data_IF_366655690253
#
_entry.id   IF_366655690253
#
_cell.length_a   1.000
_cell.length_b   1.000
_cell.length_c   1.000
_cell.angle_alpha   90.00
_cell.angle_beta   90.00
_cell.angle_gamma   90.00
#
_symmetry.space_group_name_H-M   'P 1'
#
loop_
_entity.id
_entity.type
_entity.pdbx_description
1 polymer ?
#
# COMPACT_ATOMS: atom_id res chain seq x y z
N UNK A 1 -43.19 0.56 34.58
CA UNK A 1 -42.18 0.23 33.94
C UNK A 1 -41.35 -0.71 34.96
N UNK A 2 -41.49 -1.80 34.53
CA UNK A 2 -41.15 -3.11 35.75
C UNK A 2 -39.45 -3.12 35.58
N UNK A 3 -38.91 -2.75 36.68
CA UNK A 3 -37.55 -2.84 37.01
C UNK A 3 -37.10 -4.31 35.95
N UNK A 4 -37.55 -5.70 36.54
CA UNK A 4 -37.14 -6.73 35.84
C UNK A 4 -37.04 -6.30 34.34
N UNK A 5 -38.03 -6.12 33.85
CA UNK A 5 -38.43 -6.00 32.43
C UNK A 5 -36.65 -4.88 31.93
N UNK A 6 -36.42 -4.14 32.73
CA UNK A 6 -35.37 -3.11 32.07
C UNK A 6 -33.91 -3.80 32.30
N UNK A 7 -33.74 -4.93 33.24
CA UNK A 7 -32.89 -5.47 33.18
C UNK A 7 -32.36 -6.73 32.43
N UNK A 8 -33.78 -7.38 32.16
CA UNK A 8 -33.52 -8.22 30.84
C UNK A 8 -33.44 -7.68 29.66
N UNK A 9 -33.97 -6.75 29.03
CA UNK A 9 -33.75 -5.57 27.89
C UNK A 9 -32.26 -5.37 27.85
N UNK A 10 -31.87 -5.18 29.05
CA UNK A 10 -30.13 -4.39 29.22
C UNK A 10 -28.81 -5.87 28.81
N UNK A 11 -29.48 -6.96 29.47
CA UNK A 11 -28.98 -7.95 29.00
C UNK A 11 -28.67 -8.62 27.39
N UNK A 12 -30.26 -8.24 27.21
CA UNK A 12 -30.41 -8.88 25.77
C UNK A 12 -29.36 -7.79 24.75
N UNK A 13 -29.58 -6.59 24.87
CA UNK A 13 -28.61 -5.06 24.05
C UNK A 13 -27.34 -6.14 24.32
N UNK A 14 -26.62 -5.86 25.54
CA UNK A 14 -25.10 -6.84 25.62
C UNK A 14 -24.62 -8.09 25.05
N UNK A 15 -25.68 -9.05 24.79
CA UNK A 15 -25.11 -9.80 23.85
C UNK A 15 -25.41 -9.56 22.37
N UNK A 16 -26.29 -8.85 21.88
CA UNK A 16 -26.45 -8.50 20.49
C UNK A 16 -25.19 -7.40 20.14
N UNK A 17 -24.66 -6.69 21.39
CA UNK A 17 -23.36 -6.22 21.07
C UNK A 17 -22.31 -6.96 20.91
N UNK A 18 -22.06 -8.37 21.29
CA UNK A 18 -20.93 -8.72 21.61
C UNK A 18 -21.29 -9.54 20.52
N UNK A 19 -22.43 -9.66 19.98
CA UNK A 19 -22.31 -10.92 18.87
C UNK A 19 -21.71 -9.70 17.09
N UNK A 20 -22.16 -8.56 17.37
CA UNK A 20 -21.72 -7.54 16.68
C UNK A 20 -20.22 -7.56 16.57
N UNK A 21 -19.56 -7.38 17.34
CA UNK A 21 -18.28 -6.95 17.67
C UNK A 21 -17.64 -8.01 17.15
N UNK A 22 -18.20 -9.45 17.54
CA UNK A 22 -17.55 -10.57 17.41
C UNK A 22 -17.41 -11.13 15.94
N UNK A 23 -18.58 -10.46 14.95
CA UNK A 23 -18.59 -10.26 13.60
C UNK A 23 -17.38 -9.15 12.72
N UNK A 24 -17.52 -8.07 13.99
CA UNK A 24 -16.46 -7.29 13.28
C UNK A 24 -14.87 -7.91 13.29
N UNK A 25 -14.73 -8.04 14.28
CA UNK A 25 -13.50 -8.77 14.39
C UNK A 25 -13.02 -9.96 13.78
N UNK A 26 -14.15 -10.92 13.29
CA UNK A 26 -13.74 -12.10 12.15
C UNK A 26 -14.12 -11.33 11.08
N UNK A 27 -14.68 -10.33 10.60
CA UNK A 27 -14.21 -9.61 9.49
C UNK A 27 -12.44 -9.09 8.70
N UNK A 28 -12.48 -8.00 9.98
CA UNK A 28 -11.10 -7.89 10.07
C UNK A 28 -10.09 -8.63 10.14
N UNK A 29 -10.10 -9.76 10.81
CA UNK A 29 -9.06 -11.34 10.68
C UNK A 29 -9.05 -11.54 9.54
N UNK A 30 -10.33 -11.76 8.35
CA UNK A 30 -10.14 -12.10 7.13
C UNK A 30 -10.00 -11.48 6.21
N UNK A 31 -9.33 -9.56 6.60
CA UNK A 31 -8.74 -9.19 5.57
C UNK A 31 -7.65 -9.13 6.14
N UNK A 32 -6.95 -9.01 7.35
CA UNK A 32 -5.29 -8.78 7.17
C UNK A 32 -4.47 -9.93 6.52
N UNK A 33 -4.91 -11.29 6.30
CA UNK A 33 -4.65 -12.27 5.91
C UNK A 33 -3.88 -12.18 4.03
N UNK A 34 -4.72 -11.01 3.45
CA UNK A 34 -4.72 -10.74 2.23
C UNK A 34 -3.63 -9.50 1.87
N UNK A 35 -2.67 -9.80 1.66
CA UNK A 35 -1.27 -9.64 1.10
C UNK A 35 -1.05 -7.94 1.59
N UNK A 36 0.16 -8.60 3.11
CA UNK A 36 0.93 -7.06 2.91
C UNK A 36 2.47 -7.81 2.93
N UNK A 37 3.13 -7.70 2.01
CA UNK A 37 4.27 -7.23 1.70
C UNK A 37 4.76 -6.17 1.99
N UNK A 38 5.80 -5.96 3.24
CA UNK A 38 6.18 -5.07 3.99
C UNK A 38 7.51 -4.82 3.06
N UNK A 39 8.02 -4.02 2.27
CA UNK A 39 9.24 -3.28 1.47
C UNK A 39 9.06 -2.30 2.58
N UNK A 40 10.51 -2.71 4.03
CA UNK A 40 10.52 -1.59 4.76
C UNK A 40 11.88 -1.41 4.15
N UNK A 41 11.70 0.91 4.04
CA UNK A 41 12.64 1.00 4.67
C UNK A 41 13.02 2.80 3.90
N UNK A 42 12.37 3.42 3.72
CA UNK A 42 12.96 4.55 3.88
C UNK A 42 14.38 5.55 4.56
N UNK A 43 15.48 5.50 4.07
CA UNK A 43 16.20 6.18 4.62
C UNK A 43 16.40 7.40 4.63
N UNK A 44 16.58 8.53 5.57
CA UNK A 44 16.64 10.00 5.27
C UNK A 44 18.49 10.03 4.49
N UNK A 45 18.88 10.79 3.61
CA UNK A 45 19.44 11.36 3.74
C UNK A 45 20.27 12.34 4.25
N UNK A 46 20.80 12.16 5.37
CA UNK A 46 21.93 13.51 5.29
C UNK A 46 23.05 13.80 4.84
N UNK A 47 22.80 14.61 3.52
CA UNK A 47 24.19 15.63 3.10
C UNK A 47 24.69 16.15 4.20
N UNK A 48 25.92 15.69 4.21
CA UNK A 48 27.03 16.54 4.94
C UNK A 48 28.57 16.06 4.65
N UNK A 49 29.00 16.39 3.90
CA UNK A 49 30.32 16.54 3.44
C UNK A 49 31.06 15.89 4.43
N UNK A 50 32.32 15.35 4.00
CA UNK A 50 33.68 15.23 5.02
C UNK A 50 34.02 13.76 5.25
N UNK A 51 35.05 13.23 4.54
CA UNK A 51 35.90 12.37 5.40
C UNK A 51 35.93 10.88 5.23
N UNK A 52 36.70 10.24 4.50
CA UNK A 52 37.60 8.92 4.16
C UNK A 52 37.35 8.29 5.82
N UNK A 53 37.55 7.18 5.35
CA UNK A 53 38.03 6.02 5.66
C UNK A 53 37.37 4.06 5.94
N UNK A 54 38.19 3.79 5.39
CA UNK A 54 38.32 1.96 5.19
C UNK A 54 37.66 1.48 6.32
N UNK A 55 36.86 0.28 6.43
CA UNK A 55 37.33 -0.93 7.15
C UNK A 55 36.05 -1.87 7.12
N UNK A 56 34.78 -1.97 6.98
CA UNK A 56 34.58 -3.96 7.30
C UNK A 56 32.99 -3.90 8.85
N UNK A 57 31.57 -3.38 8.15
CA UNK A 57 31.02 -3.60 8.70
C UNK A 57 29.63 -4.23 7.64
N UNK A 58 29.98 -5.70 7.53
CA UNK A 58 28.79 -6.98 7.64
C UNK A 58 27.25 -6.45 6.45
N UNK A 59 27.05 -7.09 5.71
CA UNK A 59 25.55 -7.42 5.05
C UNK A 59 24.86 -6.86 5.47
N UNK A 60 24.58 -5.34 5.04
CA UNK A 60 22.91 -5.02 4.83
C UNK A 60 22.53 -4.41 3.27
N UNK A 61 21.58 -5.30 2.89
CA UNK A 61 20.90 -4.61 1.46
C UNK A 61 20.30 -3.05 1.23
N UNK A 62 21.45 -2.46 0.99
CA UNK A 62 21.10 -0.97 1.03
C UNK A 62 21.11 -0.49 -0.17
N UNK A 63 20.72 -1.32 -1.63
CA UNK A 63 21.06 -1.14 -2.64
C UNK A 63 19.64 -1.76 -3.14
N UNK A 64 18.70 -1.32 -3.16
CA UNK A 64 17.61 -1.79 -3.91
C UNK A 64 17.38 -0.06 -5.16
N UNK A 65 17.44 -0.72 -6.38
CA UNK A 65 17.21 0.78 -6.44
C UNK A 65 16.23 0.91 -7.09
N UNK A 66 15.91 2.45 -7.26
CA UNK A 66 14.05 2.97 -7.56
C UNK A 66 14.28 2.58 -8.78
N UNK A 67 12.89 2.52 -9.13
CA UNK A 67 11.81 2.68 -8.22
C UNK A 67 11.33 1.94 -6.65
N UNK A 68 10.68 2.38 -5.42
CA UNK A 68 10.33 1.26 -4.85
C UNK A 68 9.02 1.37 -4.55
N UNK A 69 8.44 0.17 -5.29
CA UNK A 69 6.58 -0.05 -5.53
C UNK A 69 6.11 -0.86 -4.05
N UNK A 70 5.00 -0.24 -3.98
CA UNK A 70 4.07 -0.94 -2.86
C UNK A 70 2.69 -1.36 -3.47
N UNK A 71 2.00 -2.10 -3.40
CA UNK A 71 1.00 -2.75 -4.08
C UNK A 71 -0.28 -3.44 -3.06
N UNK A 72 -1.24 -3.05 -3.23
CA UNK A 72 -2.41 -3.99 -2.26
C UNK A 72 -3.38 -3.91 -3.07
N UNK A 73 -4.23 -4.89 -3.04
CA UNK A 73 -5.58 -5.65 -3.90
C UNK A 73 -6.72 -5.40 -2.24
N UNK A 74 -7.62 -4.78 -2.73
CA UNK A 74 -9.17 -5.02 -1.56
C UNK A 74 -10.47 -4.93 -2.68
N UNK A 75 -10.93 -5.86 -2.42
CA UNK A 75 -12.08 -6.18 -3.58
C UNK A 75 -12.04 -6.28 -4.61
N UNK A 76 -12.57 -4.64 -5.19
CA UNK A 76 -12.08 -4.65 -6.69
C UNK A 76 -11.76 -3.24 -6.84
N UNK A 77 -10.74 -2.54 -5.75
CA UNK A 77 -9.83 -1.51 -5.98
C UNK A 77 -8.27 -1.96 -5.66
N UNK A 78 -7.60 -1.53 -6.37
CA UNK A 78 -5.82 -1.86 -5.91
C UNK A 78 -5.88 -0.64 -5.61
N UNK A 79 -4.67 -0.04 -4.86
CA UNK A 79 -3.81 1.01 -4.23
C UNK A 79 -2.39 0.67 -4.55
N UNK A 80 -2.19 1.55 -5.28
CA UNK A 80 -0.67 1.52 -5.71
C UNK A 80 0.31 2.69 -5.21
N UNK A 81 1.85 2.36 -4.10
CA UNK A 81 2.53 3.38 -4.16
C UNK A 81 3.80 3.33 -4.49
N UNK A 82 4.49 4.48 -4.81
CA UNK A 82 5.44 4.55 -6.14
C UNK A 82 6.35 5.97 -5.07
N UNK A 83 7.70 5.09 -4.58
CA UNK A 83 8.93 6.49 -4.59
C UNK A 83 9.75 6.10 -5.61
N UNK A 84 10.24 7.44 -6.15
CA UNK A 84 11.13 7.28 -7.33
C UNK A 84 11.73 8.62 -7.61
N UNK A 85 12.74 8.50 -8.31
CA UNK A 85 13.38 10.32 -8.82
C UNK A 85 12.23 10.81 -9.64
N UNK A 86 12.51 12.31 -9.45
CA UNK A 86 11.68 12.74 -10.07
C UNK A 86 12.48 13.28 -11.46
N UNK A 87 11.57 12.32 -12.35
CA UNK A 87 12.20 12.38 -13.93
C UNK A 87 11.11 12.92 -14.81
N UNK A 88 11.33 13.83 -15.94
CA UNK A 88 9.98 14.12 -16.36
C UNK A 88 9.84 12.74 -17.11
N UNK A 89 8.30 12.84 -17.51
CA UNK A 89 7.35 11.92 -17.89
C UNK A 89 6.95 10.92 -17.14
N UNK A 90 7.35 10.70 -15.57
CA UNK A 90 7.78 9.48 -14.89
C UNK A 90 5.68 9.00 -14.34
N UNK A 91 4.92 10.12 -13.81
CA UNK A 91 4.06 9.92 -14.00
C UNK A 91 2.85 9.57 -15.09
N UNK A 92 3.32 10.22 -16.75
CA UNK A 92 2.82 9.33 -17.98
C UNK A 92 3.05 7.98 -18.20
N UNK A 93 4.45 7.83 -17.48
CA UNK A 93 4.42 6.54 -17.91
C UNK A 93 4.20 5.62 -17.11
N UNK A 94 4.12 6.33 -15.85
CA UNK A 94 3.57 5.21 -14.56
C UNK A 94 1.63 5.08 -14.98
N UNK A 95 1.00 5.98 -15.59
CA UNK A 95 -0.50 6.12 -16.15
C UNK A 95 -0.59 5.02 -16.56
N UNK A 96 -0.13 5.14 -17.86
CA UNK A 96 0.16 4.20 -19.42
C UNK A 96 0.11 2.60 -19.00
N UNK A 97 1.53 2.37 -18.00
CA UNK A 97 1.44 1.53 -17.61
C UNK A 97 0.66 0.44 -16.58
N UNK A 98 0.18 0.97 -15.93
CA UNK A 98 -1.43 0.90 -14.98
C UNK A 98 -2.48 0.39 -15.79
N UNK A 99 -2.89 1.52 -17.32
CA UNK A 99 -3.65 1.17 -17.69
C UNK A 99 -3.47 0.04 -18.81
N UNK A 100 -2.65 -0.35 -19.20
CA UNK A 100 -2.21 -1.33 -19.91
C UNK A 100 -2.03 -2.41 -19.19
N UNK A 101 -2.12 -2.79 -17.74
CA UNK A 101 -2.09 -4.21 -17.32
C UNK A 101 -4.27 -3.96 -17.08
N UNK A 102 -5.13 -3.48 -17.95
CA UNK A 102 -6.43 -3.86 -17.39
C UNK A 102 -6.78 -3.18 -16.14
N UNK A 103 -6.39 -1.85 -15.56
CA UNK A 103 -7.03 -1.39 -14.65
C UNK A 103 -7.00 -0.09 -14.92
N UNK A 104 -8.47 0.12 -14.59
CA UNK A 104 -8.90 1.52 -14.43
C UNK A 104 -8.20 2.66 -13.51
N UNK A 105 -7.81 3.92 -14.09
CA UNK A 105 -7.22 4.65 -12.74
C UNK A 105 -8.51 5.49 -12.31
N UNK A 106 -8.53 5.51 -11.15
CA UNK A 106 -9.93 6.41 -10.18
C UNK A 106 -9.58 7.37 -9.93
N UNK A 107 -8.20 7.35 -8.79
CA UNK A 107 -7.64 8.48 -8.62
C UNK A 107 -6.11 8.36 -8.62
N UNK A 108 -5.26 9.25 -8.64
CA UNK A 108 -4.03 9.70 -8.45
C UNK A 108 -3.40 11.16 -7.96
N UNK A 109 -2.27 10.86 -6.68
CA UNK A 109 -1.86 11.55 -6.49
C UNK A 109 -0.59 11.96 -6.40
N UNK A 110 -0.37 12.94 -6.60
CA UNK A 110 1.28 12.84 -6.42
C UNK A 110 2.15 14.14 -5.93
N UNK A 111 2.72 13.80 -5.09
CA UNK A 111 3.71 14.74 -4.29
C UNK A 111 4.93 14.52 -4.50
N UNK A 112 5.75 15.76 -4.78
CA UNK A 112 7.62 16.08 -4.73
C UNK A 112 7.71 16.06 -3.75
N UNK A 113 8.88 15.85 -3.33
CA UNK A 113 9.79 16.25 -1.94
C UNK A 113 11.12 16.83 -2.16
N UNK A 114 11.57 17.87 -1.95
CA UNK A 114 12.87 18.64 -2.48
C UNK A 114 12.67 18.40 -3.91
N UNK A 115 14.21 18.92 -5.09
CA UNK A 115 14.21 18.99 -5.86
C UNK A 115 14.29 17.15 -6.68
N UNK A 116 14.40 16.15 -6.00
CA UNK A 116 14.78 14.92 -6.51
C UNK A 116 13.98 13.80 -6.47
N UNK A 117 12.94 13.60 -5.15
CA UNK A 117 12.03 12.84 -4.84
C UNK A 117 10.54 13.30 -5.61
N UNK A 118 9.83 11.78 -5.60
CA UNK A 118 8.52 12.01 -6.28
C UNK A 118 8.04 10.61 -5.44
N UNK A 119 6.95 10.67 -4.88
CA UNK A 119 5.97 10.18 -4.24
C UNK A 119 4.75 10.15 -5.23
N UNK A 120 4.25 8.68 -5.66
CA UNK A 120 2.98 8.65 -6.37
C UNK A 120 2.11 7.47 -5.89
N UNK A 121 0.80 7.76 -5.22
CA UNK A 121 -0.19 7.06 -4.79
C UNK A 121 -1.05 6.69 -6.62
N UNK A 122 -1.66 5.82 -6.50
CA UNK A 122 -2.19 5.25 -7.63
C UNK A 122 -3.81 4.53 -7.31
N UNK A 123 -4.82 4.95 -7.64
CA UNK A 123 -5.90 3.91 -6.97
C UNK A 123 -6.98 3.68 -8.59
N UNK A 124 -6.82 2.35 -8.27
CA UNK A 124 -7.67 2.07 -9.80
C UNK A 124 -8.30 0.50 -9.27
N UNK A 125 -9.48 0.88 -10.50
CA UNK A 125 -10.42 -0.33 -10.24
C UNK A 125 -9.93 -1.62 -11.18
N UNK A 126 -10.26 -2.61 -10.74
CA UNK A 126 -10.05 -3.86 -11.59
C UNK A 126 -11.19 -4.41 -12.17
N UNK A 127 -10.89 -4.77 -13.27
CA UNK A 127 -12.06 -4.89 -14.63
C UNK A 127 -12.61 -6.84 -14.23
N UNK A 128 -13.38 -6.69 -14.29
CA UNK A 128 -14.67 -8.42 -13.84
C UNK A 128 -13.53 -9.37 -14.07
N UNK A 129 -12.78 -9.43 -15.28
CA UNK A 129 -11.63 -11.00 -15.66
C UNK A 129 -10.39 -10.36 -15.44
N UNK A 130 -9.94 -9.50 -14.80
CA UNK A 130 -8.55 -9.41 -14.10
C UNK A 130 -8.34 -10.81 -13.12
N UNK A 131 -7.00 -11.06 -13.53
CA UNK A 131 -6.75 -12.71 -12.59
C UNK A 131 -5.08 -12.80 -12.10
N UNK A 132 -4.31 -11.05 -12.44
CA UNK A 132 -3.21 -10.93 -12.29
C UNK A 132 -3.09 -10.94 -10.73
N UNK A 133 -1.35 -11.47 -10.06
CA UNK A 133 -1.21 -11.25 -8.88
C UNK A 133 -0.73 -9.81 -8.26
N UNK A 134 -0.36 -9.80 -7.35
CA UNK A 134 0.09 -8.59 -6.62
C UNK A 134 1.67 -8.25 -6.94
N UNK A 135 2.10 -9.50 -6.60
CA UNK A 135 3.61 -10.11 -7.33
C UNK A 135 3.81 -9.84 -8.72
N UNK A 136 3.00 -10.40 -9.61
CA UNK A 136 3.27 -9.83 -11.25
C UNK A 136 2.74 -8.17 -11.53
N UNK A 137 1.73 -7.61 -10.76
CA UNK A 137 1.92 -6.30 -10.79
C UNK A 137 2.80 -5.47 -10.33
N UNK A 138 3.38 -5.79 -9.42
CA UNK A 138 5.08 -5.02 -9.00
C UNK A 138 5.97 -5.42 -9.73
N UNK A 139 5.97 -6.44 -10.15
CA UNK A 139 6.91 -7.17 -11.55
C UNK A 139 6.74 -5.87 -12.14
N UNK A 140 5.88 -6.16 -13.64
CA UNK A 140 5.40 -5.41 -14.61
C UNK A 140 5.58 -3.81 -14.25
N UNK A 141 5.06 -3.77 -13.27
CA UNK A 141 5.40 -1.92 -13.18
C UNK A 141 6.82 -1.48 -12.78
N UNK A 142 7.83 -2.23 -12.37
CA UNK A 142 9.27 -1.96 -11.96
C UNK A 142 9.61 -1.97 -12.92
N UNK A 143 9.34 -3.11 -13.98
CA UNK A 143 10.52 -3.39 -15.19
C UNK A 143 9.21 -2.31 -16.44
N UNK A 144 8.48 -1.63 -16.20
CA UNK A 144 8.08 -0.07 -16.83
C UNK A 144 8.43 1.13 -16.73
N UNK A 145 8.76 1.31 -15.39
CA UNK A 145 9.06 2.28 -14.64
C UNK A 145 10.89 2.70 -14.86
N UNK A 146 11.73 0.97 -15.27
CA UNK A 146 13.12 1.68 -15.10
C UNK A 146 13.74 2.69 -16.34
#
# INVERSE_FOLDING_TARGET
MDKASVLGDAIKYLKQLQERVKTLEEETRKKTTESVVFVKKSQVFLDGENSSSDENFSGSPLDEPLPEIEARFSDKSVLIRIHCEKRKGVVEKLVAEVEGLHLTVINSSVMTFGNSALDVTVIAQMEVEFSMTVKDLVKKLHAGLK
#
